data_IF_202021077762
#
_entry.id   IF_202021077762
#
_cell.length_a   1.000
_cell.length_b   1.000
_cell.length_c   1.000
_cell.angle_alpha   90.00
_cell.angle_beta   90.00
_cell.angle_gamma   90.00
#
_symmetry.space_group_name_H-M   'P 1'
#
loop_
_entity.id
_entity.type
_entity.pdbx_description
1 polymer ?
#
# COMPACT_ATOMS: atom_id res chain seq x y z
N UNK A 1 -1.18 20.82 -4.14
CA UNK A 1 -2.46 20.59 -3.54
C UNK A 1 -2.04 20.08 -2.28
N UNK A 2 -2.36 20.75 -1.12
CA UNK A 2 -1.66 20.48 0.67
C UNK A 2 -2.72 20.09 1.29
N UNK A 3 -3.13 18.89 0.68
CA UNK A 3 -4.09 18.08 1.50
C UNK A 3 -3.56 17.71 3.06
N UNK A 4 -2.55 17.74 2.95
CA UNK A 4 -1.99 17.42 5.02
C UNK A 4 -1.43 18.35 5.30
N UNK A 5 -1.32 19.64 4.60
CA UNK A 5 -0.88 20.49 5.66
C UNK A 5 -1.19 21.29 7.27
N UNK A 6 -0.44 21.50 7.44
CA UNK A 6 -0.92 21.83 9.47
C UNK A 6 -2.14 20.63 10.19
N UNK A 7 -1.89 19.13 9.46
CA UNK A 7 -2.56 17.94 10.15
C UNK A 7 -0.92 17.59 11.16
N UNK A 8 -1.85 17.70 12.31
CA UNK A 8 -0.84 17.33 13.72
C UNK A 8 -0.70 15.54 13.27
N UNK A 9 0.82 15.75 13.28
CA UNK A 9 1.47 13.91 13.64
C UNK A 9 1.76 13.30 12.00
N UNK A 10 1.70 12.27 12.14
CA UNK A 10 2.27 11.58 10.45
C UNK A 10 1.43 10.80 9.75
N UNK A 11 2.24 10.82 8.33
CA UNK A 11 1.77 9.75 7.77
C UNK A 11 2.58 8.40 7.59
N UNK A 12 2.12 7.66 8.50
CA UNK A 12 2.90 6.37 8.28
C UNK A 12 2.96 5.14 6.93
N UNK A 13 3.82 4.95 6.24
CA UNK A 13 3.81 4.33 5.08
C UNK A 13 4.37 2.91 4.85
N UNK A 14 3.66 1.71 4.94
CA UNK A 14 4.54 0.71 5.21
C UNK A 14 5.27 0.17 3.64
N UNK A 15 6.08 -0.50 3.77
CA UNK A 15 6.99 -0.58 2.25
C UNK A 15 7.35 0.69 1.18
N UNK A 16 7.80 1.42 1.71
CA UNK A 16 8.10 2.95 1.35
C UNK A 16 9.39 3.10 0.80
N UNK A 17 10.23 2.20 0.46
CA UNK A 17 11.09 2.06 -0.49
C UNK A 17 10.57 1.20 -1.73
N UNK A 18 9.73 0.32 -2.22
CA UNK A 18 9.38 -0.05 -3.06
C UNK A 18 8.39 0.71 -4.12
N UNK A 19 8.15 0.44 -5.24
CA UNK A 19 7.55 1.45 -6.50
C UNK A 19 6.65 2.40 -6.15
N UNK A 20 5.25 1.37 -5.74
CA UNK A 20 4.51 2.43 -5.58
C UNK A 20 4.38 3.00 -4.05
N UNK A 21 4.81 1.91 -2.88
CA UNK A 21 5.27 2.84 -1.83
C UNK A 21 5.85 4.27 -1.68
N UNK A 22 6.87 4.26 -3.23
CA UNK A 22 7.95 5.39 -2.98
C UNK A 22 7.64 6.58 -3.74
N UNK A 23 6.30 6.31 -4.40
CA UNK A 23 5.11 7.54 -5.07
C UNK A 23 4.16 7.85 -4.14
N UNK A 24 3.93 7.27 -3.11
CA UNK A 24 3.28 7.57 -1.97
C UNK A 24 3.68 8.22 -1.17
N UNK A 25 4.90 7.91 -0.99
CA UNK A 25 5.99 8.44 0.17
C UNK A 25 6.34 10.20 -0.11
N UNK A 26 6.86 9.85 -1.14
CA UNK A 26 6.52 11.47 -2.76
C UNK A 26 5.39 12.02 -2.50
N UNK A 27 4.24 11.89 -2.80
CA UNK A 27 3.19 12.61 -3.00
C UNK A 27 2.68 12.82 -1.48
N UNK A 28 2.57 12.33 -0.15
CA UNK A 28 2.42 12.49 0.77
C UNK A 28 3.06 13.90 1.41
N UNK A 29 3.98 13.65 1.07
CA UNK A 29 5.32 14.76 1.63
C UNK A 29 5.00 15.90 0.39
N UNK A 30 5.15 15.57 -0.76
CA UNK A 30 4.30 16.81 -1.59
C UNK A 30 3.44 17.92 -1.00
N UNK A 31 2.43 16.64 -0.41
CA UNK A 31 0.75 17.61 0.12
C UNK A 31 0.82 17.82 1.04
N UNK A 32 2.03 17.93 1.54
CA UNK A 32 2.33 18.80 3.04
C UNK A 32 2.16 18.11 4.14
N UNK A 33 2.54 16.31 3.95
CA UNK A 33 2.10 15.51 4.87
C UNK A 33 3.97 15.34 5.44
N UNK A 34 4.20 15.25 6.95
CA UNK A 34 5.58 14.24 7.66
C UNK A 34 5.14 12.88 7.39
N UNK A 35 6.27 12.06 6.63
CA UNK A 35 6.31 10.98 6.54
C UNK A 35 7.12 9.96 7.52
N UNK A 36 6.54 9.05 7.85
CA UNK A 36 7.73 7.98 8.80
C UNK A 36 7.63 6.45 7.48
N UNK A 37 8.50 5.95 6.76
CA UNK A 37 8.16 4.72 5.92
C UNK A 37 9.09 3.91 6.21
N UNK A 38 8.59 2.96 6.17
CA UNK A 38 9.43 1.55 6.44
C UNK A 38 9.73 0.53 5.04
N UNK A 39 10.64 -0.09 5.12
CA UNK A 39 11.71 -0.75 4.08
C UNK A 39 12.09 -2.05 4.76
N UNK A 40 12.51 -2.95 4.32
CA UNK A 40 12.81 -4.18 4.44
C UNK A 40 14.26 -4.58 4.54
N UNK A 41 14.78 -4.34 3.03
CA UNK A 41 16.31 -4.50 3.03
C UNK A 41 17.17 -3.52 2.08
N UNK A 42 16.25 -2.75 1.41
CA UNK A 42 16.85 -1.71 0.65
C UNK A 42 17.05 -0.40 1.43
N UNK A 43 17.81 -0.12 1.94
CA UNK A 43 18.23 0.95 2.57
C UNK A 43 18.81 2.03 2.06
N UNK A 44 19.68 2.17 0.88
CA UNK A 44 19.87 2.59 -0.08
C UNK A 44 18.84 3.36 -1.27
N UNK A 45 17.63 2.92 -1.05
CA UNK A 45 16.46 2.91 -1.83
C UNK A 45 15.90 4.45 -0.93
N UNK A 46 16.29 4.04 0.22
CA UNK A 46 15.29 4.67 1.51
C UNK A 46 15.86 6.28 1.75
N UNK A 47 17.74 6.02 1.72
CA UNK A 47 18.09 7.04 2.31
C UNK A 47 17.89 8.48 0.88
N UNK A 48 17.63 7.51 0.05
CA UNK A 48 17.83 8.27 -1.90
C UNK A 48 16.42 8.96 -1.87
N UNK A 49 15.63 8.40 -1.27
CA UNK A 49 14.23 9.36 -1.16
C UNK A 49 14.15 10.42 0.11
N UNK A 50 14.87 9.88 1.10
CA UNK A 50 14.78 11.28 2.06
C UNK A 50 15.59 12.35 1.62
N UNK A 51 16.86 11.87 1.01
CA UNK A 51 17.39 12.88 0.38
C UNK A 51 17.25 13.62 -0.67
N UNK A 52 15.90 12.85 -1.79
CA UNK A 52 15.00 13.56 -2.40
C UNK A 52 14.24 14.86 -1.99
N UNK A 53 13.45 14.11 -0.91
CA UNK A 53 12.30 14.94 -0.14
C UNK A 53 13.56 16.16 0.66
N UNK A 54 14.08 16.20 0.97
CA UNK A 54 15.01 17.27 2.01
C UNK A 54 14.79 18.65 1.83
N UNK A 55 14.45 18.67 0.57
CA UNK A 55 14.05 20.22 0.35
C UNK A 55 12.57 20.83 0.92
N UNK A 56 11.56 20.09 0.92
CA UNK A 56 10.38 20.17 1.22
C UNK A 56 10.12 20.45 2.64
N UNK A 57 9.31 21.70 3.18
CA UNK A 57 8.81 22.00 4.50
C UNK A 57 8.12 20.75 5.17
N UNK A 58 8.56 19.21 5.03
CA UNK A 58 8.04 18.55 6.04
C UNK A 58 9.00 17.73 6.59
N UNK A 59 9.11 16.73 7.87
CA UNK A 59 9.85 15.97 8.14
C UNK A 59 9.61 14.21 7.82
N UNK A 60 10.61 13.52 7.12
CA UNK A 60 10.74 12.29 6.50
C UNK A 60 11.71 11.47 7.17
N UNK A 61 10.97 10.06 7.75
CA UNK A 61 11.95 9.13 8.43
C UNK A 61 11.45 7.53 7.46
N UNK A 62 12.97 7.27 7.76
CA UNK A 62 12.48 6.20 7.23
C UNK A 62 13.24 4.76 8.54
N UNK A 63 12.78 4.09 8.22
CA UNK A 63 13.04 2.62 9.21
C UNK A 63 13.08 1.61 8.84
N UNK A 64 13.97 -0.14 8.56
CA UNK A 64 13.78 -0.85 8.41
C UNK A 64 12.81 -1.81 9.53
N UNK A 65 11.76 -2.66 8.89
CA UNK A 65 11.25 -3.66 9.65
C UNK A 65 10.48 -4.44 8.47
N UNK A 66 10.72 -5.62 9.40
CA UNK A 66 10.13 -6.85 9.48
C UNK A 66 8.79 -7.01 9.49
N UNK A 67 7.46 -6.79 9.18
CA UNK A 67 6.61 -6.25 9.51
C UNK A 67 5.49 -8.16 9.83
N UNK A 68 6.54 -8.99 10.05
CA UNK A 68 5.83 -9.99 10.18
C UNK A 68 5.97 -10.53 12.17
N UNK A 69 6.96 -10.06 12.20
CA UNK A 69 7.28 -9.57 13.54
C UNK A 69 6.61 -8.59 13.96
N UNK A 70 5.56 -8.96 15.19
CA UNK A 70 4.41 -8.34 15.61
C UNK A 70 5.37 -6.84 16.45
N UNK A 71 6.17 -7.60 17.34
CA UNK A 71 7.06 -6.43 18.30
C UNK A 71 7.55 -5.55 17.26
N UNK A 72 8.24 -5.38 16.40
CA UNK A 72 9.03 -4.71 14.81
C UNK A 72 8.05 -3.77 14.63
N UNK A 73 6.75 -4.23 14.24
CA UNK A 73 5.24 -3.90 14.12
C UNK A 73 5.16 -2.20 14.69
N UNK A 74 4.67 -2.79 15.69
CA UNK A 74 4.33 -1.78 16.89
C UNK A 74 5.60 -0.99 17.05
N UNK A 75 6.86 -1.30 17.44
CA UNK A 75 8.37 -0.37 17.11
C UNK A 75 7.89 0.79 16.63
N UNK A 76 7.39 0.30 15.03
CA UNK A 76 7.36 1.38 13.91
C UNK A 76 6.09 2.42 14.44
N UNK A 77 5.40 2.05 15.21
CA UNK A 77 4.20 2.85 15.89
C UNK A 77 4.56 3.61 16.54
N UNK A 78 5.70 3.14 17.70
CA UNK A 78 5.81 3.67 18.84
C UNK A 78 6.80 5.25 18.46
N UNK A 79 7.86 4.72 17.02
CA UNK A 79 8.49 5.66 16.54
C UNK A 79 8.08 6.74 15.90
N UNK A 80 6.68 6.47 15.32
CA UNK A 80 6.08 7.85 14.58
C UNK A 80 5.65 8.56 15.50
N UNK A 81 4.67 7.82 16.70
CA UNK A 81 4.44 8.71 17.87
C UNK A 81 5.29 9.56 18.75
N UNK A 82 6.54 9.15 18.96
CA UNK A 82 7.54 9.33 19.93
C UNK A 82 8.32 11.03 18.85
N UNK A 83 8.71 10.10 17.71
CA UNK A 83 9.11 11.62 16.63
C UNK A 83 7.93 12.86 16.35
N UNK A 84 6.82 12.22 15.93
CA UNK A 84 5.92 12.93 14.81
C UNK A 84 5.15 13.61 15.77
N UNK A 85 4.41 13.02 17.30
CA UNK A 85 3.64 13.36 18.31
C UNK A 85 1.71 12.88 17.86
N UNK A 86 2.16 11.97 16.59
CA UNK A 86 1.06 11.03 16.75
C UNK A 86 0.64 10.74 15.38
N UNK A 87 -0.06 9.67 15.04
CA UNK A 87 -0.61 8.92 13.61
C UNK A 87 -1.96 9.83 12.74
N UNK A 88 -2.21 10.50 11.74
CA UNK A 88 -3.37 10.69 11.15
C UNK A 88 -3.55 9.72 9.86
N UNK A 89 -2.62 9.40 9.39
CA UNK A 89 -2.36 8.19 8.25
C UNK A 89 -1.93 7.12 8.32
N UNK A 90 -2.27 5.76 7.93
CA UNK A 90 -1.19 4.32 8.00
C UNK A 90 -1.94 4.03 6.16
N UNK A 91 -0.97 4.13 5.31
CA UNK A 91 -1.16 3.53 4.20
C UNK A 91 0.10 2.07 4.48
N UNK A 92 -0.46 0.49 3.89
CA UNK A 92 0.01 -0.15 3.98
C UNK A 92 0.23 -0.50 2.49
N UNK A 93 1.56 -0.34 1.83
CA UNK A 93 1.92 -0.74 0.93
C UNK A 93 2.97 -2.03 0.76
N UNK A 94 3.33 -2.54 2.04
CA UNK A 94 4.49 -3.43 2.19
C UNK A 94 3.53 -4.78 1.60
N UNK A 95 4.37 -5.52 0.70
CA UNK A 95 3.62 -7.08 0.37
C UNK A 95 5.02 -8.00 -0.07
N UNK A 96 5.23 -9.06 0.43
CA UNK A 96 6.19 -10.08 -0.35
C UNK A 96 6.29 -10.03 -2.01
N UNK A 97 7.39 -10.53 -2.88
CA UNK A 97 7.08 -11.22 -4.09
C UNK A 97 6.18 -11.75 -4.31
N UNK A 98 5.34 -11.80 -5.51
CA UNK A 98 4.53 -13.38 -5.69
C UNK A 98 5.28 -13.87 -6.95
N UNK A 99 5.35 -14.98 -7.09
CA UNK A 99 5.31 -16.24 -8.02
C UNK A 99 4.35 -15.77 -8.93
N UNK A 100 4.20 -15.66 -9.99
CA UNK A 100 3.07 -16.17 -10.63
C UNK A 100 3.29 -18.06 -11.29
N UNK A 101 2.01 -18.40 -10.56
CA UNK A 101 2.63 -19.75 -10.67
C UNK A 101 0.61 -20.72 -10.74
N UNK A 102 -0.21 -21.30 -11.21
CA UNK A 102 -1.26 -21.98 -10.69
C UNK A 102 -1.08 -22.53 -9.53
N UNK A 103 -2.41 -22.35 -8.62
CA UNK A 103 -2.71 -22.56 -7.01
C UNK A 103 -2.00 -24.18 -7.54
N UNK A 104 -2.44 -24.59 -7.96
CA UNK A 104 -2.43 -26.58 -8.06
C UNK A 104 -0.75 -26.75 -7.92
N UNK A 105 0.11 -25.81 -8.05
CA UNK A 105 1.59 -25.97 -7.56
C UNK A 105 2.41 -25.24 -6.63
N UNK A 106 1.38 -24.63 -6.15
CA UNK A 106 1.78 -24.09 -4.78
C UNK A 106 2.16 -24.99 -3.77
N UNK A 107 3.44 -24.90 -2.87
CA UNK A 107 3.23 -25.53 -1.97
C UNK A 107 2.74 -25.01 -0.53
N UNK A 108 1.88 -26.08 0.32
CA UNK A 108 1.37 -25.35 1.88
C UNK A 108 2.27 -23.81 2.51
N UNK A 109 3.53 -24.38 2.35
CA UNK A 109 4.36 -23.73 3.28
C UNK A 109 4.86 -21.76 2.69
N UNK A 110 4.58 -21.83 1.12
CA UNK A 110 5.19 -21.01 0.43
C UNK A 110 3.60 -20.00 0.58
N UNK A 111 2.34 -20.51 0.38
CA UNK A 111 1.05 -20.17 0.88
C UNK A 111 1.00 -19.76 1.99
N UNK A 112 1.90 -19.92 3.31
CA UNK A 112 1.57 -19.91 4.62
C UNK A 112 2.18 -18.78 4.89
N UNK A 113 3.58 -18.51 4.17
CA UNK A 113 4.48 -16.98 4.33
C UNK A 113 4.32 -16.04 3.59
N UNK A 114 3.48 -16.80 2.16
CA UNK A 114 2.29 -15.23 1.60
C UNK A 114 1.18 -14.78 2.72
N UNK A 115 0.72 -15.54 3.63
CA UNK A 115 -0.34 -14.64 4.16
C UNK A 115 -0.01 -14.12 5.76
N UNK A 116 1.47 -14.88 6.15
CA UNK A 116 2.45 -14.00 7.36
C UNK A 116 3.24 -12.56 6.68
N UNK A 117 3.09 -12.81 4.98
CA UNK A 117 4.22 -11.44 4.69
C UNK A 117 3.35 -10.26 4.04
N UNK A 118 1.77 -10.84 3.71
CA UNK A 118 0.65 -9.47 3.59
C UNK A 118 -0.08 -9.36 4.66
N UNK A 119 -1.36 -10.66 4.89
CA UNK A 119 -2.60 -10.23 6.10
C UNK A 119 -1.71 -10.11 7.28
N UNK A 120 -1.13 -11.04 7.79
CA UNK A 120 -0.70 -10.79 8.79
C UNK A 120 0.61 -10.04 9.47
N UNK A 121 1.00 -9.16 8.30
CA UNK A 121 1.95 -8.13 8.48
C UNK A 121 0.82 -7.07 8.33
N UNK A 122 0.28 -6.83 7.55
CA UNK A 122 -0.50 -5.56 7.69
C UNK A 122 -1.73 -5.34 8.89
N UNK A 123 -2.05 -6.72 9.47
CA UNK A 123 -2.98 -6.72 11.29
C UNK A 123 -1.60 -6.07 12.28
N UNK A 124 -0.57 -7.00 12.24
CA UNK A 124 0.62 -6.47 13.02
C UNK A 124 0.69 -4.66 12.97
N UNK A 125 0.97 -4.16 11.91
CA UNK A 125 0.57 -2.23 11.89
C UNK A 125 -0.31 -1.81 12.33
N UNK A 126 -1.56 -2.27 11.98
CA UNK A 126 -2.76 -1.49 11.86
C UNK A 126 -3.09 -1.61 13.68
N UNK A 127 -3.03 -2.78 14.28
CA UNK A 127 -3.79 -3.03 15.68
C UNK A 127 -3.27 -2.20 16.67
N UNK A 128 -1.74 -2.07 16.86
CA UNK A 128 -1.21 -0.58 17.42
C UNK A 128 -1.50 0.67 16.83
N UNK A 129 -1.76 0.89 15.74
CA UNK A 129 -1.81 1.94 15.21
C UNK A 129 -3.09 2.82 15.66
N UNK A 130 -4.67 1.79 16.08
CA UNK A 130 -5.79 2.55 16.23
C UNK A 130 -5.91 3.29 16.54
N UNK A 131 -5.27 3.29 18.12
CA UNK A 131 -5.39 4.42 19.06
C UNK A 131 -4.95 5.47 18.50
N UNK A 132 -3.71 5.56 17.51
CA UNK A 132 -3.43 7.45 17.83
C UNK A 132 -4.31 7.59 16.20
N UNK A 133 -5.06 6.33 15.72
CA UNK A 133 -5.78 6.89 14.03
C UNK A 133 -7.44 7.28 14.32
N UNK A 134 -7.86 6.96 16.14
CA UNK A 134 -8.65 7.44 16.58
C UNK A 134 -8.60 8.74 16.95
N UNK A 135 -7.43 8.91 18.01
CA UNK A 135 -7.45 9.89 18.17
C UNK A 135 -7.30 11.55 17.46
N UNK A 136 -6.56 11.49 15.92
CA UNK A 136 -6.80 11.95 15.11
C UNK A 136 -7.83 12.28 13.91
N UNK A 137 -9.13 11.02 13.68
CA UNK A 137 -10.30 11.01 13.03
C UNK A 137 -9.50 10.66 11.66
N UNK A 138 -8.59 10.06 12.01
CA UNK A 138 -7.57 9.47 10.93
C UNK A 138 -7.80 8.15 9.67
N UNK A 139 -7.28 8.16 8.59
CA UNK A 139 -7.32 6.84 7.72
C UNK A 139 -6.49 5.77 7.48
N UNK A 140 -6.73 4.69 6.96
CA UNK A 140 -5.96 3.39 6.63
C UNK A 140 -6.64 3.38 5.22
N UNK A 141 -5.49 3.38 4.68
CA UNK A 141 -5.53 2.66 2.48
C UNK A 141 -4.59 1.38 2.79
N UNK A 142 -4.99 0.71 2.19
CA UNK A 142 -4.42 -0.66 2.11
C UNK A 142 -4.50 -1.01 0.43
N UNK A 143 -3.14 -1.21 -0.39
CA UNK A 143 -2.73 -1.24 -0.95
C UNK A 143 -2.81 -2.57 -1.48
N UNK A 144 -3.62 -3.29 -2.24
CA UNK A 144 -4.02 -4.84 -2.60
C UNK A 144 -3.99 -4.70 -4.00
N UNK A 145 -5.31 -5.31 -4.62
CA UNK A 145 -5.00 -5.65 -6.39
C UNK A 145 -6.37 -5.90 -7.15
N UNK A 146 -6.71 -5.51 -8.08
CA UNK A 146 -7.73 -5.15 -8.96
C UNK A 146 -8.12 -7.08 -9.20
N UNK A 147 -7.10 -7.48 -9.20
CA UNK A 147 -7.10 -9.09 -9.02
C UNK A 147 -7.87 -9.85 -8.19
N UNK A 148 -8.39 -9.06 -7.34
CA UNK A 148 -9.58 -9.46 -6.33
C UNK A 148 -11.02 -9.82 -7.19
N UNK A 149 -11.54 -8.73 -8.05
CA UNK A 149 -12.13 -8.89 -8.76
C UNK A 149 -12.20 -9.55 -9.85
N UNK A 150 -11.40 -9.65 -11.20
CA UNK A 150 -11.20 -10.46 -12.01
C UNK A 150 -10.18 -11.20 -11.96
N UNK A 151 -9.72 -12.19 -11.22
CA UNK A 151 -9.07 -13.18 -11.10
C UNK A 151 -8.28 -13.88 -12.25
N UNK A 152 -6.98 -12.94 -12.31
CA UNK A 152 -6.47 -13.35 -13.30
C UNK A 152 -5.41 -15.05 -13.24
N UNK A 153 -5.33 -15.87 -13.85
CA UNK A 153 -4.61 -17.15 -14.25
C UNK A 153 -3.34 -17.03 -13.59
N UNK A 154 -2.58 -17.61 -12.82
CA UNK A 154 -1.61 -17.54 -12.66
C UNK A 154 -1.19 -17.12 -10.91
N UNK A 155 -2.14 -15.68 -10.49
CA UNK A 155 -2.32 -14.87 -9.62
C UNK A 155 -3.41 -14.89 -8.58
N UNK A 156 -3.51 -16.32 -8.22
CA UNK A 156 -4.31 -16.37 -6.98
C UNK A 156 -3.93 -16.40 -5.81
N UNK A 157 -2.10 -16.67 -6.02
CA UNK A 157 -1.29 -16.31 -4.61
C UNK A 157 -1.24 -14.95 -3.91
N UNK A 158 -1.49 -14.29 -4.63
CA UNK A 158 -1.85 -12.68 -4.85
C UNK A 158 -3.22 -12.09 -4.23
N UNK A 159 -3.97 -12.60 -5.27
CA UNK A 159 -5.28 -12.49 -5.06
C UNK A 159 -5.99 -13.28 -3.77
N UNK A 160 -5.45 -14.06 -3.33
CA UNK A 160 -6.27 -14.72 -2.45
C UNK A 160 -5.75 -14.14 -0.79
N UNK A 161 -4.81 -13.79 -0.65
CA UNK A 161 -3.73 -13.05 0.47
C UNK A 161 -4.78 -11.50 1.02
N UNK A 162 -4.29 -10.74 -0.59
CA UNK A 162 -5.18 -9.82 -0.87
C UNK A 162 -6.49 -9.51 -0.66
N UNK A 163 -6.92 -10.17 -0.26
CA UNK A 163 -8.70 -10.61 -0.18
C UNK A 163 -8.68 -10.55 1.25
N UNK A 164 -7.94 -10.86 2.13
CA UNK A 164 -7.60 -10.86 3.55
C UNK A 164 -7.87 -10.20 3.92
N UNK A 165 -6.87 -8.90 3.25
CA UNK A 165 -6.46 -8.06 3.89
C UNK A 165 -7.87 -6.19 3.49
N UNK A 166 -8.41 -7.01 2.29
CA UNK A 166 -9.72 -6.43 1.79
C UNK A 166 -10.58 -6.61 2.98
N UNK A 167 -11.22 -7.63 3.31
CA UNK A 167 -12.07 -8.19 4.67
C UNK A 167 -11.63 -7.55 5.82
N UNK A 168 -10.59 -7.96 6.36
CA UNK A 168 -10.03 -7.01 7.40
C UNK A 168 -10.31 -5.27 7.38
N UNK A 169 -9.80 -4.89 5.80
CA UNK A 169 -10.31 -2.83 5.95
C UNK A 169 -11.85 -2.73 5.89
N UNK A 170 -12.16 -3.85 5.41
CA UNK A 170 -13.99 -3.51 5.73
C UNK A 170 -14.34 -3.67 6.51
N UNK A 171 -14.03 -4.37 7.90
CA UNK A 171 -14.36 -4.56 9.40
C UNK A 171 -14.10 -3.81 10.00
N UNK A 172 -12.62 -3.44 9.25
CA UNK A 172 -12.24 -2.12 9.83
C UNK A 172 -13.06 -0.59 9.91
N UNK A 173 -13.41 -0.71 8.73
CA UNK A 173 -14.19 0.62 8.38
C UNK A 173 -15.75 0.56 9.42
N UNK A 174 -15.99 -0.71 9.63
CA UNK A 174 -17.87 -0.93 10.48
C UNK A 174 -17.30 -0.62 11.88
N UNK A 175 -16.15 -0.97 12.12
CA UNK A 175 -15.96 -0.99 13.71
C UNK A 175 -15.49 0.42 14.04
N UNK A 176 -14.47 1.10 13.46
CA UNK A 176 -13.82 2.21 13.76
C UNK A 176 -14.21 3.31 13.20
N UNK A 177 -15.33 3.26 12.41
CA UNK A 177 -16.00 4.33 12.28
C UNK A 177 -16.69 5.48 12.64
N UNK A 178 -17.25 4.71 14.28
CA UNK A 178 -17.87 5.25 15.10
C UNK A 178 -16.75 6.57 15.76
N UNK A 179 -15.33 6.51 15.57
CA UNK A 179 -14.27 7.25 16.27
C UNK A 179 -14.06 8.05 15.06
N UNK A 180 -14.69 8.07 13.83
CA UNK A 180 -14.21 8.99 12.67
C UNK A 180 -12.69 8.00 11.44
N UNK A 181 -12.61 7.33 12.18
CA UNK A 181 -11.46 6.42 11.14
C UNK A 181 -12.04 6.03 10.37
N UNK A 182 -11.39 6.15 9.09
CA UNK A 182 -12.15 5.69 7.45
C UNK A 182 -10.75 4.28 7.39
N UNK A 183 -11.16 3.31 6.49
CA UNK A 183 -10.33 2.49 6.25
C UNK A 183 -10.98 1.87 4.81
N UNK A 184 -10.38 2.16 3.84
CA UNK A 184 -10.42 1.84 2.58
C UNK A 184 -8.94 0.78 1.79
N UNK A 185 -9.30 0.38 0.41
CA UNK A 185 -8.45 -0.44 -0.15
C UNK A 185 -8.02 0.72 -1.84
N UNK A 186 -7.08 0.59 -2.67
CA UNK A 186 -6.78 0.98 -3.58
C UNK A 186 -6.21 -0.30 -4.28
N UNK A 187 -6.82 -0.98 -5.31
CA UNK A 187 -6.27 -2.33 -5.96
C UNK A 187 -5.84 -1.70 -7.19
N UNK A 188 -4.46 -1.58 -7.51
CA UNK A 188 -3.59 -1.65 -8.57
C UNK A 188 -3.97 -2.58 -9.63
N UNK A 189 -3.78 -2.20 -10.80
CA UNK A 189 -3.85 -3.49 -12.32
C UNK A 189 -2.76 -3.47 -12.51
N UNK A 190 -2.36 -3.67 -14.02
CA UNK A 190 -1.01 -3.61 -14.48
C UNK A 190 -0.30 -2.34 -14.48
N UNK A 191 1.06 -2.07 -13.89
CA UNK A 191 1.54 -0.93 -13.79
C UNK A 191 2.96 -1.39 -14.89
N UNK A 192 3.46 -0.59 -15.71
CA UNK A 192 4.70 -0.35 -16.14
C UNK A 192 5.79 -0.32 -15.68
N UNK A 193 5.73 0.03 -14.17
CA UNK A 193 6.88 -0.43 -12.97
C UNK A 193 6.89 -0.99 -12.14
N UNK A 194 7.10 -0.93 -11.58
CA UNK A 194 7.21 -2.28 -10.12
C UNK A 194 7.62 -3.73 -10.75
N UNK A 195 6.07 -4.60 -10.60
CA UNK A 195 6.36 -6.30 -11.18
C UNK A 195 5.93 -5.87 -12.41
N UNK A 196 5.49 -5.44 -13.14
CA UNK A 196 5.48 -5.74 -14.63
C UNK A 196 7.11 -5.21 -15.36
N UNK A 197 7.77 -4.39 -14.61
CA UNK A 197 9.11 -4.16 -14.99
C UNK A 197 9.75 -5.20 -14.60
N UNK A 198 9.70 -6.04 -13.65
CA UNK A 198 10.08 -7.54 -13.52
C UNK A 198 10.05 -8.33 -13.97
N UNK A 199 8.64 -8.69 -14.41
CA UNK A 199 8.05 -9.72 -15.11
C UNK A 199 8.76 -9.60 -16.24
N UNK A 200 8.78 -8.69 -17.32
CA UNK A 200 9.72 -7.91 -18.57
C UNK A 200 10.93 -8.76 -18.51
N UNK A 201 11.60 -8.07 -17.08
CA UNK A 201 13.15 -8.30 -16.91
C UNK A 201 13.41 -9.82 -17.05
N UNK A 202 12.60 -10.44 -16.32
CA UNK A 202 12.14 -12.23 -16.00
C UNK A 202 12.39 -13.07 -17.55
N UNK A 203 11.82 -12.39 -18.34
CA UNK A 203 11.20 -12.93 -19.73
C UNK A 203 9.83 -14.04 -19.17
N UNK A 204 9.16 -13.72 -17.98
CA UNK A 204 7.54 -14.34 -17.96
C UNK A 204 6.91 -13.89 -18.34
N UNK A 205 6.74 -12.59 -19.28
CA UNK A 205 6.25 -11.33 -20.22
C UNK A 205 6.60 -11.28 -21.24
N UNK A 206 6.56 -12.17 -22.33
CA UNK A 206 6.74 -11.64 -23.56
C UNK A 206 5.89 -10.43 -24.75
N UNK A 207 6.31 -9.87 -25.11
CA UNK A 207 5.74 -8.49 -26.31
C UNK A 207 4.54 -9.27 -26.89
N UNK A 208 3.89 -10.53 -26.80
CA UNK A 208 2.93 -10.81 -27.19
C UNK A 208 1.81 -11.22 -26.30
N UNK A 209 2.33 -11.75 -25.39
CA UNK A 209 1.65 -11.75 -23.79
C UNK A 209 1.31 -10.27 -23.14
N UNK A 210 2.47 -9.15 -23.47
CA UNK A 210 1.68 -7.70 -22.92
C UNK A 210 0.65 -7.01 -24.07
N UNK A 211 0.90 -7.11 -25.27
CA UNK A 211 -0.26 -6.87 -26.26
C UNK A 211 -1.50 -7.46 -25.97
N UNK A 212 -1.65 -9.31 -25.50
CA UNK A 212 -2.93 -9.78 -25.05
C UNK A 212 -3.44 -8.88 -23.75
N UNK A 213 -2.52 -8.99 -22.81
CA UNK A 213 -2.94 -7.69 -21.86
C UNK A 213 -3.41 -6.98 -21.75
N UNK A 214 -2.87 -5.71 -22.67
CA UNK A 214 -3.27 -4.35 -22.97
C UNK A 214 -4.40 -4.60 -23.64
N UNK A 215 -5.14 -5.55 -24.25
CA UNK A 215 -6.09 -5.59 -24.90
C UNK A 215 -7.09 -6.33 -23.79
N UNK A 216 -6.71 -6.55 -22.95
CA UNK A 216 -7.60 -6.47 -22.02
C UNK A 216 -8.15 -6.06 -21.02
N UNK A 217 -7.54 -4.24 -20.94
CA UNK A 217 -7.54 -3.05 -20.35
C UNK A 217 -8.54 -2.55 -21.29
N UNK A 218 -9.66 -1.49 -20.85
CA UNK A 218 -10.45 -0.62 -21.60
C UNK A 218 -9.93 0.14 -21.99
N UNK A 219 -8.95 0.91 -21.08
CA UNK A 219 -8.21 1.95 -21.52
C UNK A 219 -6.45 1.80 -22.50
N UNK A 220 -6.85 0.62 -22.48
CA UNK A 220 -5.14 0.77 -23.81
C UNK A 220 -3.91 0.66 -23.48
N UNK A 221 -3.79 0.81 -22.60
CA UNK A 221 -2.65 1.49 -21.58
C UNK A 221 -2.63 0.69 -20.02
N UNK A 222 -1.43 0.56 -19.48
CA UNK A 222 -0.82 0.47 -18.51
C UNK A 222 -0.95 1.58 -17.55
N UNK A 223 -1.03 1.59 -16.12
CA UNK A 223 -0.88 2.56 -15.58
C UNK A 223 0.86 2.88 -14.56
N UNK A 224 0.72 3.66 -14.06
CA UNK A 224 2.18 3.92 -13.36
C UNK A 224 1.65 3.57 -11.99
N UNK A 225 3.06 4.30 -10.89
CA UNK A 225 3.35 3.94 -8.99
C UNK A 225 2.41 5.74 -8.80
N UNK A 226 2.30 6.50 -9.90
CA UNK A 226 1.96 7.55 -9.20
C UNK A 226 0.19 7.72 -9.68
N UNK A 227 -0.78 6.88 -10.75
CA UNK A 227 -1.71 6.68 -10.54
C UNK A 227 -1.88 6.11 -9.38
N UNK A 228 -1.43 5.08 -8.61
CA UNK A 228 -2.00 4.40 -7.15
C UNK A 228 -1.68 5.76 -6.29
N UNK A 229 -0.52 5.99 -6.43
CA UNK A 229 -0.36 6.93 -4.86
C UNK A 229 -1.49 8.46 -5.27
N UNK A 230 -2.32 8.85 -6.46
CA UNK A 230 -2.94 9.55 -6.27
C UNK A 230 -4.63 9.33 -5.60
N UNK A 231 -4.81 7.89 -5.70
CA UNK A 231 -5.61 7.75 -5.05
C UNK A 231 -5.71 7.06 -4.12
N UNK A 232 -4.67 6.68 -3.64
CA UNK A 232 -4.04 6.47 -2.00
C UNK A 232 -4.48 7.98 -1.18
N UNK A 233 -3.93 9.15 -1.96
CA UNK A 233 -3.56 10.47 -1.26
C UNK A 233 -5.18 10.60 -1.06
N UNK A 234 -5.97 10.60 -2.18
CA UNK A 234 -7.26 11.09 -2.24
C UNK A 234 -8.29 10.56 -0.93
N UNK A 235 -7.86 9.18 -0.67
CA UNK A 235 -8.92 8.37 0.23
C UNK A 235 -8.37 8.48 1.53
N UNK A 236 -6.77 9.27 1.76
CA UNK A 236 -6.71 9.17 2.72
C UNK A 236 -6.44 10.90 3.38
N UNK A 237 -6.90 11.47 2.21
CA UNK A 237 -7.14 13.23 2.49
C UNK A 237 -8.95 13.40 3.28
N UNK A 238 -9.35 14.28 3.77
CA UNK A 238 -10.51 15.38 4.14
C UNK A 238 -11.54 15.27 2.94
N UNK A 239 -11.09 14.92 1.26
CA UNK A 239 -11.49 15.17 0.20
C UNK A 239 -12.85 13.64 0.14
N UNK A 240 -12.35 12.41 0.76
CA UNK A 240 -12.97 11.81 1.10
C UNK A 240 -13.48 11.13 2.43
N UNK A 241 -13.82 12.30 2.70
CA UNK A 241 -14.80 12.36 4.36
C UNK A 241 -15.49 11.45 4.42
N UNK A 242 -16.48 10.74 3.51
CA UNK A 242 -17.84 10.27 3.40
C UNK A 242 -17.25 9.09 2.72
N UNK A 243 -16.45 8.22 2.41
CA UNK A 243 -15.64 7.33 1.82
C UNK A 243 -14.99 6.40 3.11
N UNK A 244 -15.62 5.50 3.00
CA UNK A 244 -14.92 3.90 3.95
C UNK A 244 -15.72 2.91 3.47
N UNK A 245 -14.68 1.86 3.59
CA UNK A 245 -15.13 0.08 3.54
C UNK A 245 -15.08 0.26 1.94
N UNK A 246 -14.33 0.86 0.86
CA UNK A 246 -14.32 1.10 -0.29
C UNK A 246 -13.04 0.21 -1.05
N UNK A 247 -13.38 -0.46 -2.19
CA UNK A 247 -12.27 -1.02 -2.88
C UNK A 247 -12.37 0.04 -4.07
N UNK A 248 -11.50 1.10 -4.15
CA UNK A 248 -10.86 1.54 -5.01
C UNK A 248 -9.60 0.87 -6.22
N UNK A 249 -10.45 0.30 -7.70
CA UNK A 249 -9.43 -0.61 -8.08
C UNK A 249 -8.66 0.55 -9.30
N UNK A 250 -7.87 0.82 -9.21
CA UNK A 250 -6.35 1.64 -10.18
C UNK A 250 -6.55 0.72 -11.45
N UNK A 251 -7.50 0.16 -12.68
CA UNK A 251 -6.77 -0.67 -13.24
C UNK A 251 -7.05 -0.39 -15.07
N UNK A 252 -7.48 0.61 -15.02
CA UNK A 252 -7.73 0.99 -16.55
C UNK A 252 -8.84 0.09 -17.14
N UNK A 253 -9.86 -0.24 -16.34
CA UNK A 253 -10.94 -0.68 -16.17
C UNK A 253 -10.76 -2.41 -16.91
N UNK A 254 -9.79 -2.85 -15.86
CA UNK A 254 -9.43 -4.23 -16.62
C UNK A 254 -10.66 -5.13 -15.33
N UNK A 255 -11.12 -4.89 -14.55
CA UNK A 255 -11.88 -5.52 -13.72
C UNK A 255 -13.51 -5.54 -14.12
N UNK A 256 -13.99 -4.99 -15.22
CA UNK A 256 -15.18 -4.92 -15.77
C UNK A 256 -15.17 -5.23 -17.05
#
# INVERSE_FOLDING_TARGET
MEDFAGRSGTAVVTGGSGGIGAAIVRMLAERGSDVLFTYRANRHAADAIIAELSSLDVRVMAMPADLVDESVAASVIAAAVAEFGGIHTLVHAAGPHVTQMHLSRVEPSAYRAQIEGEAIAFFNVVQPALEQLRKAGGSIVAVTTAATRRYPVRDGLSSGTKGAVEAVVRALAAEEGRFGVRANCVGPGMLTDGMAARLMASGDLDDAALEVTMKNIPLRKFGDAVDIAEAVCFLASDRADFITGQMLDIDGGYGI
#
